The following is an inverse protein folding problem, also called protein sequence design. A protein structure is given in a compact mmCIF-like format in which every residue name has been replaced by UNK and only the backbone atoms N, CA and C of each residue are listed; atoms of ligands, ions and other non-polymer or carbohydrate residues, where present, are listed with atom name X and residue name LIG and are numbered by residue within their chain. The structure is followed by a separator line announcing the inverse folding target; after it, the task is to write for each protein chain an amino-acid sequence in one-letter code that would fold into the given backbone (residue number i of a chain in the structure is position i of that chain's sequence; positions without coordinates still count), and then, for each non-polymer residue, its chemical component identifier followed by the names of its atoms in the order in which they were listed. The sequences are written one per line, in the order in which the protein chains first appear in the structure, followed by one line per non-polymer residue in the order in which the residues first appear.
data_IF_427094962341
#
_entry.id   IF_427094962341
#
_cell.length_a   1.000
_cell.length_b   1.000
_cell.length_c   1.000
_cell.angle_alpha   90.00
_cell.angle_beta   90.00
_cell.angle_gamma   90.00
#
_symmetry.space_group_name_H-M   'P 1'
#
loop_
_entity.id
_entity.type
_entity.pdbx_description
1 polymer ?
#
# COMPACT_ATOMS: atom_id res chain seq x y z
N UNK A 1 36.71 18.79 18.40
CA UNK A 1 36.42 18.50 17.76
C UNK A 1 35.65 17.93 17.64
N UNK A 2 35.86 18.10 17.68
CA UNK A 2 34.66 17.75 16.92
C UNK A 2 34.21 17.44 16.58
N UNK A 3 34.43 17.30 16.73
CA UNK A 3 33.52 17.42 16.19
C UNK A 3 32.86 17.23 16.24
N UNK A 4 32.93 17.23 16.08
CA UNK A 4 32.13 16.92 15.64
C UNK A 4 31.11 16.48 15.06
N UNK A 5 30.90 16.39 15.35
CA UNK A 5 30.27 16.40 14.71
C UNK A 5 29.68 15.79 14.97
N UNK A 6 29.57 16.07 14.45
CA UNK A 6 28.75 15.46 14.22
C UNK A 6 27.99 15.51 13.85
N UNK A 7 28.39 15.38 14.04
CA UNK A 7 27.32 15.41 13.14
C UNK A 7 26.45 14.98 12.98
N UNK A 8 27.09 15.15 13.39
CA UNK A 8 25.97 14.71 12.62
C UNK A 8 25.80 14.37 12.19
N UNK A 9 25.62 14.48 12.52
CA UNK A 9 24.72 14.38 12.27
C UNK A 9 24.31 14.14 11.72
N UNK A 10 23.88 13.73 12.29
CA UNK A 10 23.49 13.61 11.37
C UNK A 10 22.28 13.00 11.12
N UNK A 11 22.64 13.08 11.74
CA UNK A 11 21.69 13.00 11.08
C UNK A 11 20.57 12.96 11.09
N UNK A 12 20.50 12.92 11.16
CA UNK A 12 19.97 13.00 10.99
C UNK A 12 19.18 12.53 9.86
N UNK A 13 19.42 13.10 10.10
CA UNK A 13 18.49 12.66 9.07
C UNK A 13 17.57 12.24 8.64
N UNK A 14 17.66 12.82 9.13
CA UNK A 14 16.85 12.26 8.80
C UNK A 14 16.42 11.63 8.52
N UNK A 15 16.63 12.30 8.71
CA UNK A 15 15.44 12.11 7.77
C UNK A 15 15.06 11.64 7.08
N UNK A 16 15.27 12.56 7.51
CA UNK A 16 14.52 11.76 6.59
C UNK A 16 13.77 12.11 5.99
N UNK A 17 13.67 11.68 6.13
CA UNK A 17 13.19 11.05 5.40
C UNK A 17 12.96 10.50 5.75
N UNK A 18 12.61 10.45 5.87
CA UNK A 18 12.22 9.83 5.15
C UNK A 18 10.72 9.50 4.55
N UNK A 19 10.49 10.68 4.94
CA UNK A 19 9.67 10.91 3.10
C UNK A 19 9.93 9.36 3.08
N UNK A 20 10.07 8.31 3.42
CA UNK A 20 10.02 7.31 2.65
C UNK A 20 8.75 6.41 2.31
N UNK A 21 8.64 6.36 0.57
CA UNK A 21 7.79 6.01 -0.01
C UNK A 21 7.03 4.91 0.57
N UNK A 22 5.94 4.70 0.81
CA UNK A 22 5.62 3.29 1.38
C UNK A 22 5.07 2.40 0.59
N UNK A 23 5.32 1.34 0.54
CA UNK A 23 4.79 0.10 -0.60
C UNK A 23 4.45 -1.36 0.58
N UNK A 24 3.71 -2.43 -0.28
CA UNK A 24 3.41 -3.28 0.35
C UNK A 24 3.26 -4.41 -0.93
N UNK A 25 3.58 -5.75 -0.61
CA UNK A 25 3.42 -6.59 -1.78
C UNK A 25 1.83 -7.30 -1.42
N UNK A 26 1.03 -7.82 -2.08
CA UNK A 26 -0.24 -7.89 -2.58
C UNK A 26 -0.24 -9.06 -3.11
N UNK A 27 -1.17 -10.52 -2.72
CA UNK A 27 -0.69 -11.42 -3.29
C UNK A 27 -2.52 -12.13 -3.84
N UNK A 28 -2.97 -12.30 -4.93
CA UNK A 28 -4.33 -12.34 -4.86
C UNK A 28 -4.27 -13.95 -5.12
N UNK A 29 -4.98 -14.08 -4.47
CA UNK A 29 -5.44 -16.05 -4.07
C UNK A 29 -6.85 -15.33 -4.13
N UNK A 30 -7.81 -14.98 -4.67
CA UNK A 30 -9.16 -14.80 -4.43
C UNK A 30 -9.71 -15.38 -5.96
N UNK A 31 -8.88 -16.45 -6.72
CA UNK A 31 -9.34 -17.01 -7.81
C UNK A 31 -9.65 -16.18 -8.79
N UNK A 32 -9.78 -15.07 -9.26
CA UNK A 32 -10.58 -14.56 -10.11
C UNK A 32 -9.12 -13.38 -10.66
N UNK A 33 -9.29 -12.89 -11.95
CA UNK A 33 -8.32 -11.71 -12.01
C UNK A 33 -9.19 -10.44 -11.55
N UNK A 34 -7.97 -9.68 -11.02
CA UNK A 34 -8.19 -8.15 -10.34
C UNK A 34 -8.01 -7.35 -11.37
N UNK A 35 -8.41 -5.79 -11.83
CA UNK A 35 -7.39 -4.81 -12.56
C UNK A 35 -7.64 -3.52 -11.94
N UNK A 36 -7.94 -3.51 -10.90
CA UNK A 36 -7.84 -1.80 -10.48
C UNK A 36 -7.31 -2.23 -8.80
N UNK A 37 -6.70 -1.36 -8.17
CA UNK A 37 -6.21 -1.20 -6.95
C UNK A 37 -6.27 0.05 -6.91
N UNK A 38 -7.04 0.84 -5.38
CA UNK A 38 -7.21 2.52 -4.77
C UNK A 38 -6.89 2.39 -3.46
N UNK A 39 -6.38 3.17 -3.45
CA UNK A 39 -5.70 3.67 -1.46
C UNK A 39 -6.22 4.97 -1.68
N UNK A 40 -6.62 4.67 -0.45
CA UNK A 40 -6.84 6.46 0.08
C UNK A 40 -6.61 6.54 1.67
N UNK A 41 -6.20 7.95 1.68
CA UNK A 41 -6.15 8.18 3.35
C UNK A 41 -7.45 7.51 4.37
N UNK A 42 -7.64 7.05 4.80
CA UNK A 42 -9.10 6.48 5.73
C UNK A 42 -9.80 7.39 5.76
N UNK A 43 -10.75 7.37 5.34
CA UNK A 43 -12.32 8.41 5.77
C UNK A 43 -12.63 9.13 4.95
N UNK A 44 -11.41 9.39 3.50
CA UNK A 44 -11.31 10.43 2.44
C UNK A 44 -12.64 10.04 1.55
N UNK A 45 -12.79 8.83 1.33
CA UNK A 45 -13.46 8.62 0.36
C UNK A 45 -13.42 9.11 -1.04
N UNK A 46 -12.13 9.62 -1.18
CA UNK A 46 -11.67 10.03 -2.83
C UNK A 46 -10.93 8.91 -3.39
N UNK A 47 -11.20 7.70 -3.88
CA UNK A 47 -10.19 6.59 -4.36
C UNK A 47 -8.85 7.44 -5.17
N UNK A 48 -8.88 8.12 -5.76
CA UNK A 48 -8.30 9.05 -6.82
C UNK A 48 -7.94 7.69 -8.02
N UNK A 49 -6.41 7.51 -8.22
CA UNK A 49 -6.05 6.67 -9.53
C UNK A 49 -5.84 5.21 -9.07
N UNK A 50 -6.37 4.23 -10.25
CA UNK A 50 -6.03 3.07 -9.65
C UNK A 50 -4.08 2.51 -9.76
N UNK A 51 -3.86 2.55 -8.80
CA UNK A 51 -2.27 1.99 -8.81
C UNK A 51 -1.85 0.64 -8.53
N UNK A 52 -2.66 -0.08 -8.90
CA UNK A 52 -2.23 -1.34 -9.45
C UNK A 52 -0.92 -1.38 -10.81
N UNK A 53 0.15 -1.74 -10.50
CA UNK A 53 1.36 -1.60 -11.80
C UNK A 53 0.70 -2.22 -13.30
N UNK A 54 0.05 -3.27 -13.32
CA UNK A 54 -0.27 -3.85 -14.92
C UNK A 54 -1.53 -3.65 -14.25
N UNK A 55 -2.06 -3.86 -15.82
CA UNK A 55 -3.50 -3.88 -16.34
C UNK A 55 -4.00 -5.09 -15.77
N UNK A 56 -3.40 -5.75 -15.62
CA UNK A 56 -3.92 -7.56 -15.23
C UNK A 56 -3.32 -7.66 -14.10
N UNK A 57 -4.02 -8.54 -13.04
CA UNK A 57 -3.53 -9.19 -11.30
C UNK A 57 -4.23 -10.45 -11.62
N UNK A 58 -3.77 -11.03 -11.94
CA UNK A 58 -3.74 -12.78 -12.35
C UNK A 58 -3.92 -13.83 -10.59
N UNK A 59 -4.63 -14.43 -10.76
CA UNK A 59 -5.14 -15.06 -9.16
C UNK A 59 -3.66 -15.58 -9.52
N UNK A 60 -3.18 -16.15 -8.04
CA UNK A 60 -1.99 -16.37 -7.62
C UNK A 60 -0.83 -16.16 -8.12
N UNK A 61 -1.13 -14.56 -8.04
CA UNK A 61 0.36 -14.12 -8.63
C UNK A 61 0.33 -12.86 -7.53
N UNK A 62 1.29 -12.29 -7.60
CA UNK A 62 1.64 -11.10 -6.61
C UNK A 62 2.36 -9.70 -7.10
N UNK A 63 1.80 -8.91 -6.89
CA UNK A 63 2.72 -7.39 -7.26
C UNK A 63 2.87 -6.47 -5.93
N UNK A 64 3.99 -5.55 -6.24
CA UNK A 64 4.64 -4.74 -5.19
C UNK A 64 3.57 -3.18 -5.56
N UNK A 65 2.91 -2.74 -4.53
CA UNK A 65 2.05 -1.41 -4.93
C UNK A 65 2.94 -0.63 -3.78
N UNK A 66 2.64 0.62 -4.35
CA UNK A 66 3.03 1.96 -4.09
C UNK A 66 2.03 2.73 -3.50
N UNK A 67 2.13 3.15 -2.66
CA UNK A 67 1.49 4.46 -1.99
C UNK A 67 1.97 5.72 -2.61
N UNK A 68 0.58 6.46 -3.36
CA UNK A 68 1.63 7.71 -3.48
C UNK A 68 2.34 8.54 -2.94
N UNK A 69 3.28 9.23 -2.93
CA UNK A 69 3.96 10.27 -1.94
C UNK A 69 3.27 11.25 -1.56
N UNK A 70 2.44 11.61 -1.74
CA UNK A 70 1.73 13.33 -1.44
C UNK A 70 0.52 12.80 -0.66
N UNK A 71 0.22 11.59 0.30
CA UNK A 71 -0.57 11.35 1.24
C UNK A 71 0.35 11.83 2.39
N UNK A 72 1.86 11.66 2.31
CA UNK A 72 2.45 12.49 3.18
C UNK A 72 2.84 10.96 4.12
N UNK A 73 2.60 11.51 5.66
CA UNK A 73 3.16 10.46 6.93
C UNK A 73 2.09 9.53 7.27
N UNK A 74 0.79 9.85 6.33
CA UNK A 74 -0.23 9.09 7.11
C UNK A 74 -0.13 7.31 6.81
N UNK A 75 -0.70 6.60 8.11
CA UNK A 75 -0.23 5.01 8.15
C UNK A 75 -1.72 4.55 7.30
N UNK A 76 -2.89 5.16 7.80
CA UNK A 76 -4.33 4.35 8.30
C UNK A 76 -5.03 4.61 6.46
N UNK A 77 -5.06 3.66 5.45
CA UNK A 77 -5.65 3.65 4.74
C UNK A 77 -7.11 3.08 4.32
N UNK A 78 -8.04 3.24 3.60
CA UNK A 78 -8.72 2.24 2.51
C UNK A 78 -8.14 1.47 1.73
N UNK A 79 -8.96 0.50 1.52
CA UNK A 79 -8.18 0.17 -0.19
C UNK A 79 -9.88 -0.37 -0.60
N UNK A 80 -9.94 -0.04 -2.17
CA UNK A 80 -10.72 -0.49 -3.13
C UNK A 80 -10.23 -1.73 -4.11
N UNK A 81 -10.80 -2.88 -4.37
CA UNK A 81 -10.02 -3.71 -5.41
C UNK A 81 -11.68 -3.93 -6.33
N UNK A 82 -11.40 -3.96 -7.80
CA UNK A 82 -11.87 -4.34 -8.42
C UNK A 82 -11.46 -5.69 -9.63
N UNK A 83 -12.82 -6.26 -9.93
CA UNK A 83 -12.22 -7.31 -10.98
C UNK A 83 -12.70 -7.03 -12.10
N UNK A 84 -12.48 -7.84 -13.30
CA UNK A 84 -12.81 -7.86 -14.55
C UNK A 84 -14.35 -8.09 -14.69
N UNK A 85 -14.90 -8.54 -14.03
CA UNK A 85 -16.30 -8.71 -14.02
C UNK A 85 -17.16 -7.44 -13.39
N UNK A 86 -16.38 -6.38 -12.98
CA UNK A 86 -17.18 -5.11 -12.20
C UNK A 86 -17.59 -5.31 -10.67
N UNK A 87 -17.04 -6.67 -10.58
CA UNK A 87 -16.84 -6.24 -8.73
C UNK A 87 -15.60 -5.69 -7.65
N UNK A 88 -16.51 -5.13 -6.42
CA UNK A 88 -15.05 -4.68 -5.82
C UNK A 88 -15.83 -4.74 -4.67
N UNK A 89 -14.33 -5.16 -3.57
CA UNK A 89 -14.01 -5.28 -2.11
C UNK A 89 -13.81 -4.04 -1.66
N UNK A 90 -14.20 -3.69 -0.73
CA UNK A 90 -13.47 -2.27 0.39
C UNK A 90 -12.97 -2.34 1.50
N UNK A 91 -11.59 -2.63 1.89
CA UNK A 91 -11.26 -2.48 3.36
C UNK A 91 -10.85 -1.16 3.84
N UNK A 92 -11.29 -1.31 5.11
CA UNK A 92 -10.89 0.06 5.88
C UNK A 92 -9.83 0.31 7.05
N UNK A 93 -9.61 1.23 7.25
CA UNK A 93 -8.36 1.53 8.18
C UNK A 93 -7.45 0.36 8.29
N UNK A 94 -6.66 0.00 6.66
CA UNK A 94 -5.41 -0.88 7.28
C UNK A 94 -4.31 -0.23 7.50
N UNK A 95 -3.49 -0.37 8.09
CA UNK A 95 -2.20 -0.09 8.49
C UNK A 95 -1.20 -0.21 7.81
N UNK A 96 -0.84 0.86 6.77
CA UNK A 96 0.09 0.45 5.63
C UNK A 96 1.58 0.61 6.05
N UNK A 97 1.36 1.31 6.99
CA UNK A 97 3.14 2.26 7.65
C UNK A 97 3.52 0.12 8.40
N UNK A 98 2.61 -0.59 8.62
CA UNK A 98 2.58 -1.66 9.47
C UNK A 98 2.61 -3.67 8.72
N UNK A 99 2.20 -3.11 6.92
CA UNK A 99 1.95 -4.14 6.28
C UNK A 99 2.93 -4.39 5.29
N UNK A 100 3.49 -5.77 5.04
CA UNK A 100 4.14 -6.14 4.36
C UNK A 100 4.02 -6.80 3.00
N UNK A 101 2.90 -7.72 3.38
CA UNK A 101 1.85 -8.35 2.65
C UNK A 101 0.56 -8.28 2.83
N UNK A 102 -0.06 -8.49 1.68
CA UNK A 102 -1.27 -8.15 1.89
C UNK A 102 -2.01 -9.86 0.99
N UNK A 103 -2.54 -10.66 1.77
CA UNK A 103 -3.28 -11.60 0.36
C UNK A 103 -4.59 -11.30 0.59
N UNK A 104 -5.01 -11.88 -0.54
CA UNK A 104 -6.79 -11.12 -0.92
C UNK A 104 -7.18 -12.96 -1.06
N UNK A 105 -8.58 -12.96 -0.55
CA UNK A 105 -9.05 -14.06 -0.12
C UNK A 105 -9.81 -14.31 -0.96
N UNK A 106 -10.42 -16.28 -1.40
CA UNK A 106 -11.33 -15.78 -1.95
C UNK A 106 -12.94 -15.76 -1.30
N UNK A 107 -13.20 -15.68 -0.15
CA UNK A 107 -14.56 -15.53 0.63
C UNK A 107 -14.73 -13.65 0.64
N UNK A 108 -13.37 -12.83 0.19
CA UNK A 108 -13.66 -11.38 0.32
C UNK A 108 -13.24 -10.96 1.36
N UNK A 109 -12.24 -11.66 1.75
CA UNK A 109 -11.55 -11.31 3.13
C UNK A 109 -10.02 -10.90 2.77
N UNK A 110 -9.36 -10.33 3.80
CA UNK A 110 -7.71 -10.56 3.52
C UNK A 110 -7.20 -11.00 4.55
N UNK A 111 -5.98 -11.27 4.67
CA UNK A 111 -4.99 -12.05 5.45
C UNK A 111 -3.76 -10.95 5.78
N UNK A 112 -3.07 -10.28 6.41
CA UNK A 112 -2.13 -9.23 6.69
C UNK A 112 -1.09 -9.46 7.05
N UNK A 113 0.37 -9.98 6.69
CA UNK A 113 1.68 -10.20 7.22
C UNK A 113 2.37 -9.35 7.54
N UNK A 114 2.73 -8.41 9.17
CA UNK A 114 3.73 -7.12 8.86
C UNK A 114 5.09 -7.56 9.01
#
# INVERSE_FOLDING_TARGET
IAASLFTVFFLFAENTANSQALYFFVTNNTGVTLNNIYVTPAETNNWGNDILPNDLFENSSSVRVDIPADYGSTCKFDMKITDLAGNSITFTGMDACLLHTLILNADGTYSAME
#
